data_IF_565720434659
#
_entry.id   IF_565720434659
#
_cell.length_a   1.000
_cell.length_b   1.000
_cell.length_c   1.000
_cell.angle_alpha   90.00
_cell.angle_beta   90.00
_cell.angle_gamma   90.00
#
_symmetry.space_group_name_H-M   'P 1'
#
loop_
_entity.id
_entity.type
_entity.pdbx_description
1 polymer ?
#
# COMPACT_ATOMS: atom_id res chain seq x y z
N UNK A 1 4.86 1.92 -2.37
CA UNK A 1 4.39 1.69 -3.84
C UNK A 1 5.34 1.85 -5.09
N UNK A 2 5.32 1.24 -6.09
CA UNK A 2 5.90 1.18 -7.31
C UNK A 2 5.39 1.45 -8.66
N UNK A 3 5.94 2.16 -9.45
CA UNK A 3 5.54 2.33 -10.39
C UNK A 3 6.76 2.58 -11.58
N UNK A 4 6.60 1.40 -12.39
CA UNK A 4 7.64 0.77 -13.77
C UNK A 4 7.64 2.37 -14.68
N UNK A 5 8.87 2.68 -14.91
CA UNK A 5 9.12 3.84 -16.00
C UNK A 5 10.01 3.74 -17.49
N UNK A 6 9.94 1.90 -17.93
CA UNK A 6 10.33 1.24 -18.75
C UNK A 6 11.95 1.17 -18.48
N UNK A 7 12.88 1.57 -19.77
CA UNK A 7 14.66 1.13 -20.02
C UNK A 7 15.12 2.43 -19.55
N UNK A 8 14.52 3.73 -19.26
CA UNK A 8 14.99 4.62 -18.86
C UNK A 8 15.23 5.34 -17.03
N UNK A 9 15.81 5.51 -16.74
CA UNK A 9 15.84 5.50 -15.07
C UNK A 9 15.19 7.09 -15.03
N UNK A 10 14.11 7.79 -14.40
CA UNK A 10 13.68 8.30 -13.93
C UNK A 10 13.93 9.54 -13.02
N UNK A 11 14.59 10.46 -12.92
CA UNK A 11 14.68 11.50 -11.72
C UNK A 11 13.50 11.89 -11.52
N UNK A 12 13.11 11.39 -10.09
CA UNK A 12 12.02 12.00 -9.20
C UNK A 12 12.66 13.42 -9.11
N UNK A 13 11.25 14.29 -9.62
CA UNK A 13 11.32 16.07 -8.94
C UNK A 13 10.28 16.17 -7.58
N UNK A 14 9.74 15.01 -7.18
CA UNK A 14 9.08 15.01 -6.02
C UNK A 14 9.48 14.36 -4.86
N UNK A 15 10.42 14.00 -4.41
CA UNK A 15 10.94 13.27 -3.50
C UNK A 15 10.77 11.80 -3.70
N UNK A 16 10.72 11.05 -4.72
CA UNK A 16 10.37 9.71 -4.87
C UNK A 16 11.67 9.21 -4.89
N UNK A 17 11.99 7.77 -4.87
CA UNK A 17 13.44 7.07 -5.52
C UNK A 17 13.40 6.31 -6.92
N UNK A 18 14.31 6.50 -7.39
CA UNK A 18 14.38 6.22 -8.86
C UNK A 18 15.26 4.67 -8.51
N UNK A 19 14.37 3.52 -8.86
CA UNK A 19 15.53 2.04 -8.25
C UNK A 19 15.28 1.34 -9.80
N UNK A 20 16.06 0.30 -9.40
CA UNK A 20 15.98 -0.99 -10.32
C UNK A 20 14.90 -1.93 -10.05
N UNK A 21 13.70 -2.42 -11.22
CA UNK A 21 12.92 -2.87 -11.71
C UNK A 21 13.54 -4.71 -11.36
N UNK A 22 12.75 -5.79 -10.77
CA UNK A 22 13.21 -6.93 -11.45
C UNK A 22 13.05 -7.39 -12.56
N UNK A 23 13.84 -8.41 -13.13
CA UNK A 23 13.58 -8.42 -14.96
C UNK A 23 13.93 -9.87 -14.71
N UNK A 24 13.86 -10.40 -16.28
CA UNK A 24 15.00 -11.80 -16.18
C UNK A 24 15.24 -11.48 -17.68
N UNK A 25 15.10 -9.89 -18.65
CA UNK A 25 16.10 -9.84 -19.48
C UNK A 25 17.12 -9.26 -18.84
N UNK A 26 18.52 -8.92 -19.76
CA UNK A 26 19.69 -8.10 -19.44
C UNK A 26 19.62 -6.31 -19.63
N UNK A 27 18.55 -6.05 -20.49
CA UNK A 27 18.40 -4.63 -20.66
C UNK A 27 17.49 -4.48 -19.40
N UNK A 28 17.85 -3.12 -19.01
CA UNK A 28 17.47 -2.76 -17.71
C UNK A 28 15.88 -2.44 -17.66
N UNK A 29 15.16 -2.02 -16.57
CA UNK A 29 13.76 -1.56 -16.10
C UNK A 29 14.12 -1.13 -14.67
N UNK A 30 13.27 0.38 -15.12
CA UNK A 30 13.46 1.41 -13.76
C UNK A 30 11.91 1.36 -13.23
N UNK A 31 12.01 1.54 -12.04
CA UNK A 31 10.98 2.30 -11.32
C UNK A 31 10.96 3.53 -10.35
N UNK A 32 9.53 3.84 -10.40
CA UNK A 32 9.55 4.84 -9.13
C UNK A 32 9.32 4.27 -7.68
N UNK A 33 9.67 4.83 -6.88
CA UNK A 33 9.56 3.76 -5.55
C UNK A 33 8.97 5.21 -4.53
N UNK A 34 7.78 5.06 -4.12
CA UNK A 34 7.56 5.70 -2.50
C UNK A 34 7.57 4.78 -2.08
N UNK A 35 8.27 5.21 -0.53
CA UNK A 35 7.50 4.10 0.78
C UNK A 35 7.43 5.33 1.85
N UNK A 36 6.39 4.24 2.27
CA UNK A 36 5.32 4.53 3.49
C UNK A 36 6.20 3.58 4.70
N UNK A 37 6.65 4.39 5.40
CA UNK A 37 7.19 3.36 6.70
C UNK A 37 6.33 2.81 7.51
N UNK A 38 5.36 3.15 7.79
CA UNK A 38 4.02 2.88 8.97
C UNK A 38 3.10 2.86 8.17
N UNK A 39 2.71 1.29 7.59
CA UNK A 39 1.38 0.97 7.20
C UNK A 39 0.81 0.10 8.19
N UNK A 40 1.18 -1.33 7.58
CA UNK A 40 0.48 -2.48 8.27
C UNK A 40 1.11 -1.85 10.10
N UNK A 41 2.30 -1.39 10.42
CA UNK A 41 2.94 -1.50 11.39
C UNK A 41 1.95 -0.49 12.77
N UNK A 42 0.74 0.57 11.71
CA UNK A 42 -0.51 1.40 12.55
C UNK A 42 -0.81 -0.18 13.47
N UNK A 43 -1.74 -0.87 12.23
CA UNK A 43 -2.97 -1.96 12.89
C UNK A 43 -1.91 -2.79 13.99
N UNK A 44 -0.65 -3.26 14.02
CA UNK A 44 0.36 -3.83 14.94
C UNK A 44 0.43 -3.41 16.39
N UNK A 45 0.80 -1.93 16.06
CA UNK A 45 1.20 -0.75 16.87
C UNK A 45 -0.05 -1.10 18.13
N UNK A 46 -1.77 -0.10 17.28
CA UNK A 46 -3.21 -0.28 18.25
C UNK A 46 -3.69 -1.85 18.63
N UNK A 47 -2.83 -2.88 18.31
CA UNK A 47 -2.76 -4.18 19.33
C UNK A 47 -2.13 -4.24 19.77
N UNK A 48 -0.54 -4.17 19.63
CA UNK A 48 0.45 -4.67 21.05
C UNK A 48 0.85 -3.35 21.61
N UNK A 49 0.36 -2.15 21.15
CA UNK A 49 1.04 -0.81 22.07
C UNK A 49 0.04 -0.77 23.01
N UNK A 50 -1.60 0.05 21.98
CA UNK A 50 -2.29 0.42 22.67
C UNK A 50 -3.00 -0.17 23.01
N UNK A 51 -3.25 -1.63 22.79
CA UNK A 51 -4.30 -2.83 23.13
C UNK A 51 -5.60 -2.31 22.83
N UNK A 52 -6.15 -1.74 22.09
CA UNK A 52 -7.47 -1.42 21.48
C UNK A 52 -8.22 -2.74 20.69
N UNK A 53 -7.20 -3.51 19.98
CA UNK A 53 -7.53 -4.61 19.43
C UNK A 53 -6.64 -5.75 19.95
N UNK A 54 -7.39 -6.83 19.70
CA UNK A 54 -6.69 -8.44 19.68
C UNK A 54 -6.19 -8.67 19.03
N UNK A 55 -6.70 -8.64 17.96
CA UNK A 55 -6.13 -9.57 16.42
C UNK A 55 -5.96 -8.32 15.02
N UNK A 56 -4.96 -8.72 14.45
CA UNK A 56 -5.27 -7.15 13.09
C UNK A 56 -6.87 -7.57 12.73
N UNK A 57 -7.38 -8.48 12.42
CA UNK A 57 -8.61 -8.81 11.93
C UNK A 57 -9.52 -7.77 12.31
N UNK A 58 -9.21 -7.52 14.07
CA UNK A 58 -10.50 -7.13 14.81
C UNK A 58 -10.39 -5.32 14.37
N UNK A 59 -9.44 -4.89 13.59
CA UNK A 59 -9.62 -3.48 13.59
C UNK A 59 -10.71 -2.73 12.39
N UNK A 60 -11.08 -3.73 11.32
CA UNK A 60 -12.50 -3.56 10.51
C UNK A 60 -13.49 -3.39 11.09
N UNK A 61 -13.73 -4.71 11.60
CA UNK A 61 -15.30 -3.94 12.75
C UNK A 61 -15.64 -3.40 13.59
N UNK A 62 -14.37 -3.11 13.85
CA UNK A 62 -14.28 -1.45 15.01
C UNK A 62 -14.60 -0.36 14.50
N UNK A 63 -13.63 -0.62 13.58
CA UNK A 63 -13.42 0.81 12.76
C UNK A 63 -14.82 1.14 11.83
N UNK A 64 -15.54 0.37 11.31
CA UNK A 64 -16.99 0.08 10.94
C UNK A 64 -18.19 0.22 11.80
N UNK A 65 -17.94 -0.16 12.93
CA UNK A 65 -18.77 0.59 14.06
C UNK A 65 -18.97 1.86 14.03
N UNK A 66 -18.59 2.59 13.59
CA UNK A 66 -18.71 4.26 13.31
C UNK A 66 -19.18 4.78 12.25
N UNK A 67 -19.30 5.80 11.37
CA UNK A 67 -19.56 5.88 9.95
C UNK A 67 -18.30 6.64 9.77
N UNK A 68 -17.64 7.31 11.11
CA UNK A 68 -16.89 8.23 10.64
C UNK A 68 -15.79 8.19 11.59
N UNK A 69 -14.33 8.95 11.41
CA UNK A 69 -13.22 9.29 12.30
C UNK A 69 -13.74 10.20 13.22
N UNK A 70 -14.99 11.08 12.99
CA UNK A 70 -15.74 12.15 14.06
C UNK A 70 -14.42 13.75 13.89
N UNK A 71 -13.96 13.75 12.93
CA UNK A 71 -12.57 14.47 13.46
C UNK A 71 -11.46 14.36 13.65
N UNK A 72 -11.37 13.51 14.24
CA UNK A 72 -10.23 12.62 14.45
C UNK A 72 -8.93 12.29 13.29
N UNK A 73 -7.53 13.21 13.82
CA UNK A 73 -6.84 12.66 12.64
C UNK A 73 -5.59 11.63 13.36
N UNK A 74 -5.07 10.62 12.95
CA UNK A 74 -4.15 9.90 13.11
C UNK A 74 -2.53 10.45 12.21
N UNK A 75 -1.22 10.93 12.95
CA UNK A 75 -0.79 10.73 12.33
C UNK A 75 0.44 9.43 12.91
N UNK A 76 0.61 8.53 11.91
CA UNK A 76 1.28 7.10 12.57
C UNK A 76 2.65 7.83 12.62
N UNK A 77 3.12 9.45 12.93
CA UNK A 77 4.63 9.38 13.58
C UNK A 77 5.07 8.57 14.66
N UNK A 78 5.09 7.37 14.87
CA UNK A 78 5.26 6.54 16.08
C UNK A 78 6.57 6.63 16.47
N UNK A 79 7.48 7.69 16.07
CA UNK A 79 8.84 7.96 16.50
C UNK A 79 8.80 9.19 17.47
N UNK A 80 7.36 9.50 17.78
CA UNK A 80 7.60 10.89 18.56
C UNK A 80 6.07 11.74 18.32
N UNK A 81 5.09 11.79 18.88
CA UNK A 81 4.30 13.03 20.74
C UNK A 81 3.49 12.02 21.31
N UNK A 82 3.56 12.44 22.38
CA UNK A 82 2.10 12.24 23.75
C UNK A 82 1.78 13.07 24.86
N UNK A 83 1.07 12.36 25.11
CA UNK A 83 -0.08 13.05 26.02
C UNK A 83 -0.90 14.40 26.09
N UNK A 84 -2.28 14.33 26.74
CA UNK A 84 -2.89 13.93 27.58
C UNK A 84 -4.41 13.82 27.10
N UNK A 85 -4.72 12.53 27.49
CA UNK A 85 -5.99 12.39 27.19
C UNK A 85 -6.39 11.74 25.95
N UNK A 86 -7.27 10.66 25.70
CA UNK A 86 -8.44 10.07 24.71
C UNK A 86 -8.41 8.74 24.93
N UNK A 87 -9.74 8.33 25.35
CA UNK A 87 -10.50 7.40 24.82
C UNK A 87 -11.88 7.47 23.98
N UNK A 88 -11.73 7.27 22.49
CA UNK A 88 -12.26 7.18 21.53
C UNK A 88 -11.62 5.83 20.66
N UNK A 89 -11.45 4.71 21.12
CA UNK A 89 -11.05 4.04 20.31
C UNK A 89 -12.05 3.10 19.03
N UNK A 90 -12.78 3.14 19.01
CA UNK A 90 -13.56 3.42 17.53
C UNK A 90 -12.44 4.10 16.42
N UNK A 91 -12.94 5.40 17.10
CA UNK A 91 -12.40 6.73 16.79
C UNK A 91 -10.98 6.76 15.99
N UNK A 92 -10.02 6.30 16.77
CA UNK A 92 -8.79 6.19 16.67
C UNK A 92 -8.47 4.84 15.52
N UNK A 93 -9.06 3.79 15.72
CA UNK A 93 -9.41 2.77 14.68
C UNK A 93 -9.57 3.39 13.45
N UNK A 94 -10.64 4.08 13.42
CA UNK A 94 -10.75 4.32 11.86
C UNK A 94 -9.95 5.13 11.30
N UNK A 95 -9.35 6.46 11.92
CA UNK A 95 -8.47 7.62 11.69
C UNK A 95 -7.26 6.87 11.10
N UNK A 96 -6.96 5.61 12.00
CA UNK A 96 -5.81 5.16 11.81
C UNK A 96 -5.35 4.10 10.17
N UNK A 97 -6.30 4.07 10.02
CA UNK A 97 -6.63 3.04 8.44
C UNK A 97 -6.80 4.59 7.91
N UNK A 98 -7.57 5.74 7.89
CA UNK A 98 -8.06 6.48 6.96
C UNK A 98 -6.49 7.18 6.54
N UNK A 99 -5.12 7.25 7.95
CA UNK A 99 -4.48 7.45 7.49
C UNK A 99 -3.25 6.59 6.63
N UNK A 100 -3.71 5.83 6.95
CA UNK A 100 -2.68 4.92 5.93
C UNK A 100 -3.17 5.09 4.26
N UNK A 101 -4.58 5.55 4.45
CA UNK A 101 -5.19 5.72 2.66
C UNK A 101 -4.28 7.33 2.55
N UNK A 102 -4.16 8.50 3.46
CA UNK A 102 -3.69 9.52 3.00
C UNK A 102 -1.95 9.20 2.63
N UNK A 103 -1.62 8.51 2.98
CA UNK A 103 -0.24 8.99 2.70
C UNK A 103 0.33 7.90 1.59
N UNK A 104 -0.93 6.76 1.42
CA UNK A 104 -0.91 5.95 -0.15
C UNK A 104 -1.34 7.21 -1.12
N UNK A 105 -1.98 7.58 -1.03
CA UNK A 105 -2.67 9.12 -1.95
C UNK A 105 -1.75 10.12 -2.35
N UNK A 106 -0.68 10.53 -1.04
CA UNK A 106 0.11 11.76 -1.52
C UNK A 106 1.25 10.61 -2.10
N UNK A 107 1.65 9.70 -2.00
CA UNK A 107 2.95 9.15 -2.72
C UNK A 107 2.17 8.84 -4.26
N UNK A 108 1.28 8.64 -4.57
CA UNK A 108 0.62 8.43 -5.59
C UNK A 108 0.54 10.12 -6.35
N UNK A 109 0.32 10.41 -5.44
CA UNK A 109 -0.03 11.94 -5.94
C UNK A 109 0.89 12.53 -6.77
N UNK A 110 2.43 12.52 -5.60
CA UNK A 110 3.72 12.40 -6.33
C UNK A 110 3.91 11.76 -7.53
N UNK A 111 3.96 10.55 -7.24
CA UNK A 111 3.96 9.86 -9.27
C UNK A 111 3.54 10.29 -10.22
N UNK A 112 2.08 10.66 -9.94
CA UNK A 112 1.17 11.07 -10.80
C UNK A 112 1.92 11.92 -11.70
N UNK A 113 2.72 13.28 -11.07
CA UNK A 113 3.34 14.43 -11.17
C UNK A 113 4.85 14.52 -12.13
N UNK A 114 5.24 13.05 -11.50
CA UNK A 114 6.53 12.46 -12.18
C UNK A 114 6.23 11.03 -13.60
N UNK A 115 5.27 11.13 -13.50
CA UNK A 115 4.73 10.01 -14.80
C UNK A 115 4.84 10.85 -16.13
N UNK A 116 4.78 10.04 -16.95
CA UNK A 116 4.45 10.26 -18.44
C UNK A 116 2.78 10.20 -18.72
N UNK A 117 2.45 9.44 -17.92
CA UNK A 117 1.24 9.04 -18.44
C UNK A 117 0.60 8.99 -17.07
N UNK A 118 -0.90 9.50 -17.13
CA UNK A 118 -1.96 9.19 -16.13
C UNK A 118 -2.20 7.66 -15.59
N UNK A 119 -2.12 8.14 -14.14
CA UNK A 119 -2.27 6.61 -13.66
C UNK A 119 -3.75 6.10 -13.49
N UNK A 120 -4.30 4.97 -14.51
CA UNK A 120 -5.66 4.65 -14.10
C UNK A 120 -6.19 3.90 -13.22
N UNK A 121 -5.26 3.31 -12.63
CA UNK A 121 -5.72 1.84 -11.42
C UNK A 121 -4.26 2.01 -10.73
N UNK A 122 -5.01 1.72 -9.37
CA UNK A 122 -3.51 1.21 -8.29
C UNK A 122 -4.08 -0.45 -7.98
N UNK A 123 -2.96 -1.17 -8.14
CA UNK A 123 -2.85 -2.94 -7.66
C UNK A 123 -2.47 -2.60 -6.72
N UNK A 124 -3.24 -3.50 -5.51
CA UNK A 124 -2.56 -3.70 -4.04
C UNK A 124 -2.37 -5.16 -3.25
N UNK A 125 -2.03 -5.10 -2.76
CA UNK A 125 -1.15 -6.33 -1.98
C UNK A 125 -1.00 -6.23 -0.39
N UNK A 126 -0.54 -7.51 0.00
CA UNK A 126 -0.13 -7.02 1.45
C UNK A 126 -1.26 -7.57 2.46
N UNK A 127 -0.89 -7.69 3.47
CA UNK A 127 -1.79 -8.09 4.53
C UNK A 127 -2.79 -6.79 4.61
N UNK A 128 -2.48 -5.54 4.68
CA UNK A 128 -3.10 -4.37 4.92
C UNK A 128 -4.72 -4.52 3.94
N UNK A 129 -4.50 -4.64 2.63
CA UNK A 129 -4.91 -5.16 1.83
C UNK A 129 -6.22 -6.08 2.14
N UNK A 130 -6.02 -6.90 2.50
CA UNK A 130 -7.55 -7.51 2.72
C UNK A 130 -8.58 -6.69 3.74
N UNK A 131 -8.31 -5.77 4.00
CA UNK A 131 -9.48 -4.69 4.77
C UNK A 131 -9.95 -3.99 3.72
N UNK A 132 -11.08 -5.17 3.59
CA UNK A 132 -12.16 -3.98 2.74
C UNK A 132 -12.26 -2.53 2.80
N UNK A 133 -12.54 -2.24 3.97
CA UNK A 133 -12.86 -0.92 4.37
C UNK A 133 -11.16 0.46 4.18
N UNK A 134 -10.50 -0.38 4.05
CA UNK A 134 -9.48 0.42 4.30
C UNK A 134 -8.93 0.61 2.36
N UNK A 135 -9.36 -0.54 1.31
CA UNK A 135 -9.61 -0.66 0.11
C UNK A 135 -10.36 0.87 -0.09
N UNK A 136 -11.73 -0.05 0.18
CA UNK A 136 -12.81 0.91 -0.16
C UNK A 136 -12.49 2.82 -0.56
N UNK A 137 -11.90 3.13 1.06
CA UNK A 137 -11.41 4.83 1.28
C UNK A 137 -10.61 5.08 0.59
N UNK A 138 -9.33 3.98 -0.27
CA UNK A 138 -8.47 4.34 -1.07
C UNK A 138 -9.05 4.66 -2.05
N UNK A 139 -9.73 4.06 -2.50
CA UNK A 139 -10.15 4.19 -3.86
C UNK A 139 -11.46 5.70 -3.90
N UNK A 140 -12.03 5.57 -2.83
CA UNK A 140 -12.97 7.01 -2.49
C UNK A 140 -11.92 8.61 -3.04
N UNK A 141 -10.86 8.50 -2.38
CA UNK A 141 -9.66 8.95 -2.06
C UNK A 141 -8.98 9.49 -3.79
N UNK A 142 -8.99 8.28 -4.07
CA UNK A 142 -7.79 8.56 -5.25
C UNK A 142 -8.72 8.92 -6.78
N UNK A 143 -9.74 8.53 -6.43
CA UNK A 143 -10.81 8.71 -7.61
C UNK A 143 -10.68 7.57 -8.89
N UNK A 144 -9.71 6.56 -8.66
CA UNK A 144 -9.58 5.60 -9.46
C UNK A 144 -10.22 4.12 -9.15
N UNK A 145 -10.03 3.36 -9.68
CA UNK A 145 -10.16 1.79 -9.45
C UNK A 145 -9.01 1.37 -8.61
N UNK A 146 -9.29 0.47 -7.23
CA UNK A 146 -8.24 -0.17 -6.56
C UNK A 146 -8.40 -1.79 -6.78
N UNK A 147 -7.87 -2.19 -7.09
CA UNK A 147 -7.46 -3.40 -7.92
C UNK A 147 -6.81 -4.99 -6.82
N UNK A 148 -7.67 -5.33 -6.19
CA UNK A 148 -7.03 -6.17 -5.20
C UNK A 148 -6.68 -7.66 -5.72
N UNK A 149 -5.88 -8.16 -6.24
CA UNK A 149 -5.64 -10.00 -6.82
C UNK A 149 -6.56 -10.83 -5.64
N UNK A 150 -6.27 -11.78 -6.23
CA UNK A 150 -7.22 -13.22 -5.14
C UNK A 150 -5.87 -13.35 -4.51
N UNK A 151 -4.68 -13.41 -4.79
CA UNK A 151 -3.70 -13.88 -4.39
C UNK A 151 -3.01 -13.11 -3.63
N UNK A 152 -2.84 -12.33 -2.31
CA UNK A 152 -1.98 -10.84 -1.84
C UNK A 152 -0.87 -11.07 -1.52
N UNK A 153 -0.22 -12.40 -1.23
CA UNK A 153 1.09 -12.55 -1.17
C UNK A 153 1.67 -12.64 -2.65
N UNK A 154 1.89 -11.17 -2.94
CA UNK A 154 2.45 -10.98 -4.49
C UNK A 154 3.94 -10.96 -4.73
N UNK A 155 4.61 -11.04 -3.29
CA UNK A 155 5.94 -10.40 -2.67
C UNK A 155 6.46 -12.12 -2.99
N UNK A 156 5.89 -13.13 -2.38
CA UNK A 156 6.38 -14.42 -2.56
C UNK A 156 5.96 -14.53 -3.90
N UNK A 157 4.92 -14.40 -4.47
CA UNK A 157 4.60 -15.22 -6.29
C UNK A 157 5.36 -14.54 -7.19
N UNK A 158 5.84 -12.95 -7.03
CA UNK A 158 6.83 -12.13 -7.96
C UNK A 158 8.35 -13.43 -8.08
N UNK A 159 8.92 -13.94 -6.42
CA UNK A 159 9.76 -14.29 -6.54
C UNK A 159 9.60 -15.74 -7.43
N UNK A 160 8.90 -16.31 -6.88
CA UNK A 160 8.34 -17.75 -7.30
C UNK A 160 8.13 -17.53 -9.07
N UNK A 161 7.24 -16.49 -9.71
CA UNK A 161 7.35 -16.60 -11.07
C UNK A 161 8.43 -15.94 -11.64
N UNK A 162 9.77 -15.14 -11.05
CA UNK A 162 11.24 -15.49 -11.53
C UNK A 162 12.00 -16.51 -11.15
N UNK A 163 11.81 -17.21 -10.81
CA UNK A 163 12.42 -18.14 -10.09
C UNK A 163 12.05 -19.63 -11.60
N UNK A 164 10.36 -19.61 -11.00
CA UNK A 164 9.45 -20.40 -12.37
C UNK A 164 9.82 -20.29 -13.75
N UNK A 165 9.84 -19.02 -14.34
CA UNK A 165 10.40 -18.58 -15.43
C UNK A 165 11.88 -19.28 -16.24
N UNK A 166 12.50 -18.46 -15.52
CA UNK A 166 14.24 -18.92 -15.06
C UNK A 166 14.47 -20.64 -15.12
N UNK A 167 13.62 -21.57 -14.95
CA UNK A 167 13.20 -22.96 -14.45
C UNK A 167 12.82 -23.80 -15.77
N UNK A 168 12.03 -22.63 -16.52
CA UNK A 168 10.93 -22.99 -17.28
C UNK A 168 9.56 -24.01 -17.30
N UNK A 169 9.29 -23.93 -15.77
CA UNK A 169 7.63 -24.31 -14.79
C UNK A 169 6.80 -23.10 -15.53
N UNK A 170 6.80 -21.47 -16.09
CA UNK A 170 6.58 -21.19 -16.98
C UNK A 170 7.56 -20.48 -18.34
N UNK A 171 6.30 -20.69 -19.61
CA UNK A 171 7.34 -20.71 -20.68
C UNK A 171 7.49 -18.88 -20.92
N UNK A 172 6.20 -18.08 -20.57
CA UNK A 172 6.04 -16.58 -20.89
C UNK A 172 5.86 -15.60 -19.52
N UNK A 173 6.07 -14.29 -19.25
CA UNK A 173 5.23 -13.22 -18.43
C UNK A 173 3.68 -13.22 -18.85
N UNK A 174 3.47 -13.50 -20.21
CA UNK A 174 1.87 -13.53 -20.59
C UNK A 174 1.09 -15.24 -20.13
N UNK A 175 1.72 -15.93 -20.18
CA UNK A 175 1.68 -17.12 -19.70
C UNK A 175 0.78 -16.72 -18.56
N UNK A 176 1.40 -15.91 -17.27
CA UNK A 176 1.57 -15.64 -16.16
C UNK A 176 0.53 -15.10 -16.06
N UNK A 177 0.29 -14.31 -16.76
CA UNK A 177 -0.76 -12.97 -16.85
C UNK A 177 -2.43 -13.85 -17.13
N UNK A 178 -2.35 -14.66 -17.65
CA UNK A 178 -3.81 -14.96 -17.96
C UNK A 178 -4.04 -16.37 -16.58
N UNK A 179 -3.22 -16.72 -15.52
CA UNK A 179 -3.44 -16.97 -14.53
C UNK A 179 -4.14 -16.02 -13.07
#
# INVERSE_FOLDING_TARGET
MLMQTGERACESQHGLLTTSAAQLDTQPVFALEGSVFICGAVVQWLRDGLGVIKSSAEIEALATSVPDSGGVYFVPALTGFGSPHWDPRARISRAALEAIGYQSAELLLAMQKDAATPIKELRVDGGAAANNLLMQHQADLLGIPVVRPHIIETTALGAAYLAGLTAGVWNSTKEIAEH
#
